data_IF_869476557446
#
_entry.id   IF_869476557446
#
_cell.length_a   1.000
_cell.length_b   1.000
_cell.length_c   1.000
_cell.angle_alpha   90.00
_cell.angle_beta   90.00
_cell.angle_gamma   90.00
#
_symmetry.space_group_name_H-M   'P 1'
#
loop_
_entity.id
_entity.type
_entity.pdbx_description
1 polymer ?
#
# COMPACT_ATOMS: atom_id res chain seq x y z
N UNK A 1 -7.63 10.81 -7.87
CA UNK A 1 -7.76 9.01 -8.77
C UNK A 1 -6.24 8.77 -9.54
N UNK A 2 -5.86 7.86 -8.65
CA UNK A 2 -3.84 7.17 -9.67
C UNK A 2 -4.89 6.54 -10.84
N UNK A 3 -4.46 6.96 -12.09
CA UNK A 3 -4.66 6.09 -13.20
C UNK A 3 -3.93 5.25 -13.37
N UNK A 4 -4.59 3.73 -13.51
CA UNK A 4 -4.12 2.74 -13.45
C UNK A 4 -3.40 2.88 -14.63
N UNK A 5 -2.17 2.51 -14.99
CA UNK A 5 -1.33 2.46 -15.78
C UNK A 5 -0.90 0.82 -16.61
N UNK A 6 -1.20 0.51 -17.64
CA UNK A 6 -1.02 -0.75 -18.33
C UNK A 6 0.74 -0.99 -18.41
N UNK A 7 1.31 -1.41 -17.58
CA UNK A 7 2.75 -1.76 -17.40
C UNK A 7 2.92 -3.26 -17.95
N UNK A 8 4.09 -3.52 -18.29
CA UNK A 8 4.22 -5.17 -18.17
C UNK A 8 4.69 -5.77 -17.30
N UNK A 9 4.21 -7.03 -17.28
CA UNK A 9 4.76 -7.70 -15.62
C UNK A 9 6.21 -7.50 -15.14
N UNK A 10 7.03 -7.68 -16.01
CA UNK A 10 8.58 -7.21 -15.95
C UNK A 10 8.77 -6.21 -15.16
N UNK A 11 8.30 -5.03 -15.59
CA UNK A 11 8.21 -3.50 -15.11
C UNK A 11 7.68 -3.62 -13.52
N UNK A 12 6.77 -4.21 -13.56
CA UNK A 12 6.22 -4.35 -12.07
C UNK A 12 7.02 -5.26 -11.36
N UNK A 13 7.35 -5.86 -11.40
CA UNK A 13 8.60 -7.14 -10.87
C UNK A 13 9.60 -6.50 -10.82
N UNK A 14 10.24 -5.32 -11.16
CA UNK A 14 11.20 -4.60 -11.26
C UNK A 14 11.17 -3.69 -9.90
N UNK A 15 9.62 -2.70 -10.42
CA UNK A 15 9.49 -1.96 -9.35
C UNK A 15 9.13 -2.68 -7.80
N UNK A 16 8.91 -3.90 -7.69
CA UNK A 16 8.35 -4.59 -6.71
C UNK A 16 9.75 -5.27 -5.90
N UNK A 17 11.09 -5.42 -6.58
CA UNK A 17 11.86 -5.53 -6.08
C UNK A 17 13.39 -4.93 -5.93
N UNK A 18 12.84 -3.31 -6.52
CA UNK A 18 13.47 -1.95 -5.85
C UNK A 18 12.70 -1.68 -4.60
N UNK A 19 11.89 -1.21 -4.33
CA UNK A 19 10.86 -1.44 -3.50
C UNK A 19 11.38 -2.01 -2.05
N UNK A 20 11.54 -3.34 -2.17
CA UNK A 20 11.65 -4.58 -1.34
C UNK A 20 13.08 -4.27 -0.88
N UNK A 21 14.01 -3.82 -1.97
CA UNK A 21 15.63 -3.71 -1.34
C UNK A 21 15.27 -2.28 -0.90
N UNK A 22 14.86 -1.08 -0.67
CA UNK A 22 14.78 0.11 0.08
C UNK A 22 14.10 -0.12 1.27
N UNK A 23 12.78 -0.99 1.57
CA UNK A 23 12.30 -1.46 2.75
C UNK A 23 12.95 -1.62 4.09
N UNK A 24 12.94 -0.67 4.84
CA UNK A 24 13.07 -0.89 6.34
C UNK A 24 11.19 -0.58 7.25
N UNK A 25 11.33 -1.85 8.62
CA UNK A 25 10.28 -1.80 9.34
C UNK A 25 10.47 -1.71 10.41
N UNK A 26 10.19 -0.66 11.60
CA UNK A 26 10.59 -0.16 12.53
C UNK A 26 9.43 -0.49 13.47
N UNK A 27 9.36 -1.27 14.78
CA UNK A 27 8.99 -1.27 15.95
C UNK A 27 9.43 -0.34 16.80
N UNK A 28 8.62 0.90 17.37
CA UNK A 28 9.30 1.96 17.92
C UNK A 28 8.56 2.41 19.17
N UNK A 29 8.84 2.14 19.97
CA UNK A 29 8.19 3.18 21.29
C UNK A 29 7.91 4.34 21.24
N UNK A 30 6.51 5.21 21.67
CA UNK A 30 6.00 6.48 21.12
C UNK A 30 6.82 7.54 21.61
N UNK A 31 7.71 6.92 22.81
CA UNK A 31 9.00 8.12 23.44
C UNK A 31 10.10 7.86 22.65
N UNK A 32 10.41 7.32 21.57
CA UNK A 32 11.54 7.74 20.86
C UNK A 32 11.29 8.46 19.62
N UNK A 33 10.30 9.06 19.58
CA UNK A 33 9.66 9.44 18.38
C UNK A 33 8.76 10.99 18.83
N UNK A 34 9.20 11.68 17.77
CA UNK A 34 9.02 13.11 18.04
C UNK A 34 8.41 13.55 16.62
N UNK A 35 7.74 14.51 16.25
CA UNK A 35 7.25 14.88 15.38
C UNK A 35 8.06 16.56 15.09
N UNK A 36 8.66 17.35 13.98
CA UNK A 36 9.75 18.26 13.72
C UNK A 36 9.05 18.63 12.27
N UNK A 37 8.79 19.97 11.86
CA UNK A 37 9.10 20.46 10.74
C UNK A 37 7.62 19.59 9.75
N UNK A 38 7.29 18.91 10.15
CA UNK A 38 6.12 18.23 8.92
C UNK A 38 6.95 16.86 9.07
N UNK A 39 7.81 16.63 9.40
CA UNK A 39 8.67 14.75 9.39
C UNK A 39 8.32 14.39 10.44
N UNK A 40 8.24 12.66 10.37
CA UNK A 40 8.54 12.35 11.94
C UNK A 40 10.01 11.75 11.96
N UNK A 41 10.69 12.05 13.23
CA UNK A 41 11.52 12.20 13.69
C UNK A 41 11.91 10.27 14.44
N UNK A 42 12.61 9.52 14.66
CA UNK A 42 13.05 8.70 15.68
C UNK A 42 13.86 8.29 15.80
N UNK A 43 14.37 8.59 17.41
CA UNK A 43 15.49 9.16 17.87
C UNK A 43 16.66 7.65 18.01
N UNK A 44 17.40 7.45 17.80
CA UNK A 44 18.20 5.95 17.48
C UNK A 44 19.14 5.80 18.40
N UNK A 45 19.67 7.10 18.64
CA UNK A 45 20.35 7.24 20.14
C UNK A 45 20.48 8.99 20.65
N UNK A 46 21.02 9.20 21.87
CA UNK A 46 20.75 10.57 22.31
C UNK A 46 20.44 11.69 21.56
N UNK A 47 21.67 11.45 20.76
CA UNK A 47 21.94 12.79 19.72
C UNK A 47 21.77 12.60 18.45
N UNK A 48 21.40 11.38 17.86
CA UNK A 48 20.78 10.72 16.72
C UNK A 48 20.03 10.47 16.73
N UNK A 49 19.17 11.46 15.40
CA UNK A 49 17.44 10.58 14.96
C UNK A 49 17.87 10.76 13.07
N UNK A 50 16.85 9.68 12.84
CA UNK A 50 16.33 9.49 11.79
C UNK A 50 15.42 10.30 11.31
N UNK A 51 15.18 10.75 10.31
CA UNK A 51 13.86 11.89 10.01
C UNK A 51 13.11 11.22 8.41
N UNK A 52 12.11 10.95 8.86
CA UNK A 52 11.54 10.21 8.11
C UNK A 52 10.16 11.39 7.40
N UNK A 53 10.16 11.49 5.89
CA UNK A 53 9.28 12.09 5.36
C UNK A 53 7.49 11.68 5.05
N UNK A 54 6.68 12.07 5.76
CA UNK A 54 5.26 11.73 6.13
C UNK A 54 4.64 11.47 4.38
N UNK A 55 4.68 10.16 3.80
CA UNK A 55 3.40 10.23 2.71
C UNK A 55 1.62 10.92 3.19
N UNK A 56 0.95 10.97 2.25
CA UNK A 56 -0.33 11.36 2.90
C UNK A 56 -0.88 10.29 3.64
N UNK A 57 -0.83 8.64 3.13
CA UNK A 57 -1.29 7.57 3.91
C UNK A 57 -1.07 7.47 5.45
N UNK A 58 0.68 7.86 5.37
CA UNK A 58 1.09 8.21 7.04
C UNK A 58 0.75 8.97 7.59
N UNK A 59 0.36 10.12 7.38
CA UNK A 59 -0.16 11.23 8.17
C UNK A 59 -1.85 10.87 9.04
N UNK A 60 -2.37 10.20 7.30
CA UNK A 60 -3.77 9.90 7.61
C UNK A 60 -3.51 8.92 9.22
N UNK A 61 -2.74 8.17 8.88
CA UNK A 61 -2.58 6.60 9.69
C UNK A 61 -2.04 7.54 11.75
N UNK A 62 -1.38 8.41 11.57
CA UNK A 62 -0.60 8.44 12.70
C UNK A 62 -1.78 9.60 13.35
N UNK A 63 -2.31 10.48 12.53
CA UNK A 63 -3.97 11.19 12.83
C UNK A 63 -4.87 10.49 13.88
N UNK A 64 -5.13 9.23 12.85
CA UNK A 64 -6.17 7.99 13.53
C UNK A 64 -5.03 7.07 14.94
N UNK A 65 -3.83 7.19 14.63
CA UNK A 65 -3.64 6.40 15.72
C UNK A 65 -3.39 7.31 17.41
N UNK A 66 -3.41 8.44 17.08
CA UNK A 66 -3.17 9.77 18.17
C UNK A 66 -4.61 10.15 18.14
N UNK A 67 -5.91 9.72 17.54
CA UNK A 67 -6.62 10.14 17.60
C UNK A 67 -7.42 11.37 17.22
N UNK A 68 -6.48 12.22 16.91
CA UNK A 68 -6.45 13.12 16.23
C UNK A 68 -7.29 13.27 14.51
N UNK A 69 -8.15 14.32 14.49
CA UNK A 69 -9.44 13.95 13.12
C UNK A 69 -8.63 14.37 12.53
N UNK A 70 -8.80 13.56 11.02
CA UNK A 70 -8.00 13.57 9.93
C UNK A 70 -7.99 15.15 9.42
N UNK A 71 -9.43 15.68 9.02
CA UNK A 71 -9.55 17.03 8.56
C UNK A 71 -8.60 18.18 9.65
N UNK A 72 -8.93 18.07 10.97
CA UNK A 72 -8.18 18.99 11.95
C UNK A 72 -6.30 18.70 11.18
N UNK A 73 -5.92 17.44 11.34
CA UNK A 73 -4.76 17.47 10.90
C UNK A 73 -4.29 17.97 9.85
N UNK A 74 -5.18 18.08 8.50
CA UNK A 74 -4.78 18.65 7.47
C UNK A 74 -4.76 20.58 7.36
N UNK A 75 -6.02 20.41 8.09
CA UNK A 75 -5.99 22.21 8.02
C UNK A 75 -4.66 22.67 9.35
N UNK A 76 -4.48 22.08 10.29
CA UNK A 76 -3.65 22.35 10.92
C UNK A 76 -2.02 22.42 10.09
N UNK A 77 -1.90 21.34 9.59
CA UNK A 77 -0.39 20.76 8.56
C UNK A 77 -0.53 22.41 8.03
N UNK A 78 -1.29 23.07 7.36
CA UNK A 78 -1.98 24.28 6.87
C UNK A 78 -1.39 25.21 7.07
N UNK A 79 -1.64 25.74 7.99
CA UNK A 79 -2.34 26.72 8.40
C UNK A 79 -1.52 26.99 9.68
N UNK A 80 -1.37 26.29 10.25
CA UNK A 80 -0.21 26.38 11.38
C UNK A 80 0.13 24.85 11.86
N UNK A 81 1.44 24.85 11.47
CA UNK A 81 2.30 23.66 11.20
C UNK A 81 2.59 23.86 12.83
N UNK A 82 3.08 24.30 13.45
CA UNK A 82 3.54 24.53 14.75
C UNK A 82 2.81 24.43 16.12
N UNK A 83 1.37 24.22 15.50
CA UNK A 83 0.47 23.55 16.55
C UNK A 83 0.35 22.43 16.75
N UNK A 84 0.46 21.90 15.31
CA UNK A 84 0.50 20.77 14.98
C UNK A 84 1.15 19.71 15.52
N UNK A 85 2.80 20.18 15.28
CA UNK A 85 4.03 19.35 15.91
C UNK A 85 3.74 19.50 17.58
N UNK A 86 3.37 20.24 18.34
CA UNK A 86 3.01 20.47 19.80
C UNK A 86 1.85 19.78 19.98
N UNK A 87 0.79 19.14 18.94
CA UNK A 87 -0.62 18.43 19.37
C UNK A 87 0.21 16.67 19.07
N UNK A 88 1.03 16.78 17.87
CA UNK A 88 1.05 15.39 17.54
C UNK A 88 2.61 14.86 18.81
N UNK A 89 3.33 15.77 19.29
CA UNK A 89 4.28 15.17 19.99
C UNK A 89 3.13 14.93 21.11
N UNK A 90 2.22 16.13 21.82
CA UNK A 90 1.69 15.84 23.13
C UNK A 90 0.94 14.76 23.10
N UNK A 91 0.68 14.06 22.14
CA UNK A 91 -0.32 12.81 22.16
C UNK A 91 0.80 11.72 22.14
N UNK A 92 1.96 11.94 21.44
CA UNK A 92 3.02 10.79 21.78
C UNK A 92 3.78 10.38 22.98
N UNK A 93 3.70 11.68 23.48
CA UNK A 93 4.31 11.80 24.96
C UNK A 93 2.60 10.92 26.13
N UNK A 94 1.65 11.26 25.61
CA UNK A 94 0.98 10.47 26.92
C UNK A 94 0.82 9.01 27.08
N UNK A 95 1.24 8.35 25.87
CA UNK A 95 1.43 6.73 26.16
C UNK A 95 2.61 6.19 25.51
N UNK A 96 4.05 6.68 26.27
CA UNK A 96 5.35 6.93 26.25
C UNK A 96 5.88 5.28 25.83
N UNK A 97 5.37 4.36 26.32
CA UNK A 97 5.66 3.14 25.76
C UNK A 97 4.36 1.96 25.14
N UNK A 98 3.96 2.93 24.42
CA UNK A 98 3.25 2.38 23.23
C UNK A 98 3.79 2.21 21.64
N UNK A 99 4.09 1.15 21.89
CA UNK A 99 4.79 0.78 20.43
C UNK A 99 3.86 0.92 19.13
N UNK A 100 4.75 1.26 18.08
CA UNK A 100 3.99 1.54 16.88
C UNK A 100 4.81 0.63 15.55
N UNK A 101 4.70 0.20 14.60
CA UNK A 101 5.11 -0.36 13.76
C UNK A 101 4.96 1.11 12.43
N UNK A 102 6.55 1.55 12.19
CA UNK A 102 6.74 2.55 11.09
C UNK A 102 7.59 1.80 9.71
N UNK A 103 7.02 1.81 8.78
CA UNK A 103 7.12 0.83 7.49
C UNK A 103 7.77 2.17 6.62
N UNK A 104 8.96 2.40 6.25
CA UNK A 104 9.51 3.21 5.72
C UNK A 104 10.16 2.84 4.12
N UNK A 105 10.17 3.30 3.05
CA UNK A 105 11.89 3.46 2.46
C UNK A 105 13.14 4.27 2.32
N UNK A 106 14.21 3.88 2.58
CA UNK A 106 15.28 3.89 3.08
C UNK A 106 16.10 4.32 1.44
N UNK A 107 16.45 5.48 1.30
CA UNK A 107 17.40 5.61 -0.11
C UNK A 107 18.45 6.81 0.23
N UNK A 108 19.68 7.22 -0.41
CA UNK A 108 20.58 7.35 -0.13
C UNK A 108 20.10 9.29 -0.26
N UNK A 109 19.01 9.62 -0.48
CA UNK A 109 18.43 11.33 -0.58
C UNK A 109 17.87 11.66 0.71
N UNK A 110 16.59 10.58 0.36
CA UNK A 110 15.20 10.99 1.77
C UNK A 110 14.70 9.54 1.97
N UNK A 111 14.67 9.90 3.39
CA UNK A 111 13.90 8.53 3.99
C UNK A 111 12.55 8.63 3.69
N UNK A 112 11.79 7.99 3.99
CA UNK A 112 9.61 8.01 2.74
C UNK A 112 9.44 6.87 4.62
N UNK A 113 8.21 7.66 5.33
CA UNK A 113 8.12 7.12 5.87
C UNK A 113 6.12 6.45 5.38
N UNK A 114 5.91 5.90 4.94
CA UNK A 114 5.01 5.33 3.88
C UNK A 114 3.98 4.41 4.66
N UNK A 115 3.76 4.17 6.00
CA UNK A 115 3.41 3.29 6.68
C UNK A 115 3.30 3.82 8.60
N UNK A 116 2.14 4.26 9.23
CA UNK A 116 1.79 3.65 10.98
C UNK A 116 1.24 3.11 11.24
N UNK A 117 1.32 2.28 11.78
CA UNK A 117 0.50 1.41 12.25
C UNK A 117 0.85 0.55 13.72
N UNK A 118 -0.38 -0.42 14.03
CA UNK A 118 -0.05 -0.91 15.10
C UNK A 118 1.12 -2.22 15.38
N UNK A 119 1.46 -2.36 16.27
CA UNK A 119 2.90 -3.22 16.83
C UNK A 119 2.37 -4.51 16.24
N UNK A 120 0.79 -5.08 15.91
CA UNK A 120 0.08 -6.39 16.27
C UNK A 120 -0.68 -6.52 14.42
N UNK A 121 0.18 -5.06 13.39
CA UNK A 121 0.09 -5.36 12.09
C UNK A 121 0.12 -6.85 11.82
N UNK A 122 0.18 -7.74 11.24
CA UNK A 122 0.53 -8.65 10.53
C UNK A 122 0.40 -8.28 9.10
N UNK A 123 2.51 -8.18 8.22
CA UNK A 123 2.59 -7.57 7.47
C UNK A 123 2.82 -8.77 6.14
N UNK A 124 1.60 -8.60 5.00
CA UNK A 124 2.05 -9.53 3.77
C UNK A 124 2.36 -8.65 3.02
N UNK A 125 3.46 -8.62 2.30
CA UNK A 125 4.29 -7.58 1.32
C UNK A 125 3.55 -7.99 -0.35
N UNK A 126 3.76 -6.78 -0.77
CA UNK A 126 3.23 -6.81 -2.21
C UNK A 126 4.17 -7.78 -2.94
N UNK A 127 5.12 -7.99 -2.50
CA UNK A 127 6.37 -8.43 -4.15
C UNK A 127 5.98 -10.25 -3.44
N UNK A 128 5.52 -10.53 -1.97
CA UNK A 128 5.05 -11.88 -1.44
C UNK A 128 3.63 -12.62 -2.12
N UNK A 129 2.99 -11.52 -1.90
CA UNK A 129 1.52 -11.91 -2.78
C UNK A 129 1.65 -12.37 -4.53
N UNK A 130 2.05 -10.99 -5.24
CA UNK A 130 2.64 -11.14 -6.30
C UNK A 130 2.60 -12.97 -6.70
N UNK A 131 4.31 -12.78 -6.44
CA UNK A 131 5.22 -14.41 -6.50
C UNK A 131 4.44 -15.67 -6.39
N UNK A 132 3.26 -15.54 -4.84
CA UNK A 132 2.55 -16.85 -4.78
C UNK A 132 1.60 -16.60 -5.91
N UNK A 133 1.17 -15.52 -6.06
CA UNK A 133 -0.31 -15.51 -7.13
C UNK A 133 0.25 -16.03 -8.36
N UNK A 134 1.45 -15.62 -8.96
CA UNK A 134 2.17 -16.29 -10.19
C UNK A 134 2.71 -18.06 -10.30
N UNK A 135 2.84 -17.96 -8.90
CA UNK A 135 3.48 -19.67 -8.75
C UNK A 135 1.97 -20.59 -8.90
N UNK A 136 1.01 -19.72 -8.26
CA UNK A 136 -0.30 -20.68 -7.85
C UNK A 136 -0.65 -20.60 -9.62
N UNK A 137 -0.56 -19.95 -10.58
CA UNK A 137 -1.50 -20.10 -11.69
C UNK A 137 -0.28 -20.61 -12.55
N UNK A 138 0.90 -20.93 -12.79
CA UNK A 138 1.53 -21.68 -12.93
C UNK A 138 1.31 -23.14 -12.50
N UNK A 139 1.38 -23.43 -11.23
CA UNK A 139 0.76 -24.53 -10.86
C UNK A 139 -0.54 -25.49 -11.37
N UNK A 140 -1.72 -24.56 -11.50
CA UNK A 140 -2.57 -24.45 -12.27
C UNK A 140 -2.68 -25.34 -13.56
N UNK A 141 -1.34 -25.05 -14.85
CA UNK A 141 -1.42 -25.20 -15.95
C UNK A 141 -2.25 -24.59 -16.94
N UNK A 142 -3.21 -23.88 -16.44
CA UNK A 142 -4.16 -22.89 -17.15
C UNK A 142 -3.73 -21.61 -17.78
N UNK A 143 -3.80 -21.67 -19.19
CA UNK A 143 -3.57 -20.66 -20.24
C UNK A 143 -3.82 -19.05 -19.41
N UNK A 144 -3.76 -18.04 -18.81
CA UNK A 144 -4.00 -16.80 -18.31
C UNK A 144 -3.35 -15.69 -19.26
N UNK A 145 -4.18 -14.59 -19.32
CA UNK A 145 -3.20 -13.15 -19.88
C UNK A 145 -3.24 -12.47 -18.36
N UNK A 146 -2.42 -11.47 -18.46
CA UNK A 146 -2.60 -10.73 -17.58
C UNK A 146 -2.82 -9.24 -18.10
N UNK A 147 -3.96 -8.60 -17.89
CA UNK A 147 -4.65 -7.24 -18.57
C UNK A 147 -3.74 -6.32 -17.78
N UNK A 148 -3.74 -5.91 -16.83
CA UNK A 148 -3.03 -5.10 -16.21
C UNK A 148 -2.45 -5.26 -14.84
N UNK A 149 -1.07 -4.95 -14.80
CA UNK A 149 0.05 -5.23 -13.21
C UNK A 149 0.57 -3.82 -12.96
N UNK A 150 -0.31 -3.28 -11.48
CA UNK A 150 0.05 -2.09 -11.45
C UNK A 150 0.54 -2.52 -9.92
N UNK A 151 0.95 -1.24 -9.34
CA UNK A 151 1.49 -0.83 -7.85
C UNK A 151 1.54 0.40 -7.52
N UNK A 152 0.65 0.98 -6.67
CA UNK A 152 0.60 2.42 -6.47
C UNK A 152 1.44 2.35 -4.71
N UNK A 153 1.56 3.33 -4.03
CA UNK A 153 1.88 3.96 -3.29
C UNK A 153 1.24 2.39 -2.13
N UNK A 154 -0.18 2.65 -1.95
CA UNK A 154 -0.91 1.54 -1.35
C UNK A 154 -1.21 0.15 -1.72
N UNK A 155 -1.53 0.62 -2.45
CA UNK A 155 -2.13 -1.03 -3.21
C UNK A 155 -1.38 -1.49 -4.48
N UNK A 156 -0.91 -2.54 -4.35
CA UNK A 156 -1.05 -3.64 -5.48
C UNK A 156 -2.15 -4.24 -6.51
N UNK A 157 -2.25 -4.24 -7.37
CA UNK A 157 -3.36 -4.74 -8.60
C UNK A 157 -2.67 -5.05 -9.59
N UNK A 158 -3.63 -6.72 -9.91
CA UNK A 158 -3.24 -7.21 -11.07
C UNK A 158 -4.38 -8.09 -11.22
N UNK A 159 -5.14 -7.73 -12.64
CA UNK A 159 -5.87 -8.00 -13.39
C UNK A 159 -5.53 -9.36 -14.27
N UNK A 160 -6.11 -10.50 -14.01
CA UNK A 160 -5.79 -11.68 -14.69
C UNK A 160 -7.20 -11.90 -16.00
N UNK A 161 -7.08 -12.37 -16.80
CA UNK A 161 -8.17 -13.36 -17.74
C UNK A 161 -7.79 -14.74 -17.70
N UNK A 162 -8.67 -15.65 -17.83
CA UNK A 162 -8.82 -17.24 -18.36
C UNK A 162 -9.53 -17.00 -19.66
N UNK A 163 -8.84 -17.55 -20.78
CA UNK A 163 -9.42 -17.52 -21.91
C UNK A 163 -10.34 -18.72 -22.07
N UNK A 164 -9.45 -20.37 -21.96
CA UNK A 164 -10.07 -21.48 -21.68
C UNK A 164 -11.32 -21.13 -20.94
N UNK A 165 -11.85 -20.79 -20.08
CA UNK A 165 -13.40 -20.62 -18.99
C UNK A 165 -14.05 -19.40 -19.91
N UNK A 166 -13.78 -18.70 -20.51
CA UNK A 166 -14.68 -17.82 -21.67
C UNK A 166 -15.59 -18.69 -22.52
N UNK A 167 -14.66 -19.85 -22.84
CA UNK A 167 -15.56 -20.84 -24.01
C UNK A 167 -16.62 -21.14 -23.53
N UNK A 168 -16.60 -21.70 -22.16
CA UNK A 168 -17.54 -22.73 -21.15
C UNK A 168 -18.39 -21.76 -20.96
N UNK A 169 -18.29 -20.37 -20.15
CA UNK A 169 -19.22 -19.18 -19.85
C UNK A 169 -20.22 -18.91 -21.00
N UNK A 170 -19.86 -18.46 -22.38
CA UNK A 170 -20.81 -19.35 -23.55
C UNK A 170 -21.95 -20.15 -23.52
N UNK A 171 -21.43 -21.13 -23.26
CA UNK A 171 -22.28 -22.12 -23.30
C UNK A 171 -23.73 -22.06 -22.23
N UNK A 172 -23.09 -21.63 -21.11
CA UNK A 172 -24.40 -21.50 -20.09
C UNK A 172 -24.90 -20.02 -20.02
N UNK A 173 -24.63 -19.13 -20.77
CA UNK A 173 -25.62 -17.80 -21.05
C UNK A 173 -26.62 -18.01 -22.06
N UNK A 174 -26.17 -18.91 -23.03
CA UNK A 174 -27.07 -19.18 -24.32
C UNK A 174 -28.38 -18.93 -23.69
N UNK A 175 -28.74 -19.09 -22.61
CA UNK A 175 -30.25 -19.07 -22.31
C UNK A 175 -30.69 -17.61 -21.51
N UNK A 176 -29.81 -16.60 -21.49
CA UNK A 176 -29.89 -15.17 -21.00
C UNK A 176 -29.81 -14.10 -21.17
N UNK A 177 -29.15 -14.64 -22.93
CA UNK A 177 -28.48 -13.16 -23.77
C UNK A 177 -29.52 -13.41 -24.58
N UNK A 178 -30.21 -11.73 -24.96
CA UNK A 178 -31.15 -11.84 -26.19
C UNK A 178 -30.39 -11.51 -27.58
N UNK A 179 -30.73 -12.72 -28.39
CA UNK A 179 -30.30 -12.74 -29.43
C UNK A 179 -29.44 -12.12 -30.59
N UNK A 180 -30.00 -10.43 -30.33
CA UNK A 180 -28.60 -9.27 -30.79
C UNK A 180 -27.76 -9.23 -30.09
N UNK A 181 -27.71 -9.44 -28.83
CA UNK A 181 -26.56 -9.00 -27.63
C UNK A 181 -25.35 -9.92 -28.04
N UNK A 182 -25.60 -11.29 -28.04
CA UNK A 182 -24.40 -12.36 -28.31
C UNK A 182 -23.17 -12.07 -29.26
N UNK A 183 -23.86 -11.22 -30.32
CA UNK A 183 -23.02 -10.99 -31.41
C UNK A 183 -21.19 -10.38 -31.11
N UNK A 184 -21.38 -9.28 -29.74
CA UNK A 184 -20.35 -8.60 -29.51
C UNK A 184 -19.32 -8.66 -28.10
N UNK A 185 -20.37 -9.03 -27.25
CA UNK A 185 -19.29 -9.06 -25.75
C UNK A 185 -19.27 -10.10 -24.96
N UNK A 186 -18.27 -11.24 -25.37
CA UNK A 186 -17.88 -12.16 -25.18
C UNK A 186 -17.83 -12.05 -23.63
N UNK A 187 -18.26 -12.96 -22.65
CA UNK A 187 -18.10 -12.96 -21.25
C UNK A 187 -16.42 -13.55 -21.00
N UNK A 188 -15.76 -12.20 -20.59
CA UNK A 188 -14.30 -12.45 -20.18
C UNK A 188 -14.26 -12.90 -18.82
N UNK A 189 -13.99 -13.77 -18.72
CA UNK A 189 -13.71 -14.96 -17.30
C UNK A 189 -12.24 -14.56 -16.66
N UNK A 190 -12.25 -13.70 -15.35
CA UNK A 190 -10.85 -14.02 -14.88
C UNK A 190 -10.74 -13.62 -13.30
N UNK A 191 -9.54 -13.29 -13.20
CA UNK A 191 -9.85 -12.70 -11.29
C UNK A 191 -9.04 -11.53 -11.19
N UNK A 192 -9.27 -10.60 -10.01
CA UNK A 192 -8.45 -9.58 -9.65
C UNK A 192 -7.55 -10.25 -8.35
N UNK A 193 -6.14 -9.77 -8.30
CA UNK A 193 -5.43 -9.66 -6.85
C UNK A 193 -5.53 -8.38 -6.21
N UNK A 194 -5.31 -8.10 -5.16
CA UNK A 194 -4.94 -6.76 -4.54
C UNK A 194 -4.32 -7.35 -3.12
N UNK A 195 -3.21 -6.31 -2.71
CA UNK A 195 -2.86 -6.38 -1.89
C UNK A 195 -2.93 -5.14 -1.41
N UNK A 196 -2.39 -4.96 0.06
CA UNK A 196 -2.58 -3.26 0.50
C UNK A 196 -1.22 -3.49 1.92
N UNK A 197 -0.06 -3.15 1.61
CA UNK A 197 0.90 -3.52 2.23
C UNK A 197 0.70 -2.38 3.76
N UNK A 198 -0.17 -1.36 3.92
CA UNK A 198 -0.36 -0.50 4.17
C UNK A 198 -1.64 -0.25 5.20
#
# INVERSE_FOLDING_TARGET
>A
METMTKQPLEALVEKLEKRNAMKRDFIVPSSKMHWANGDLCINTTETDAMIFKPTELFETQIADKLGIPNPYFRKMKSLHPDLLQQNVNGWLAKNPRKNYMVRTYENETENTGRAFLSNSYNIIDDYEVLFAALEAIKQTGVKVKINTADVTENRLYLSVTCPEIEVQAEEFLKGYLKENEAAGNGIISGFIITNSEV
#
